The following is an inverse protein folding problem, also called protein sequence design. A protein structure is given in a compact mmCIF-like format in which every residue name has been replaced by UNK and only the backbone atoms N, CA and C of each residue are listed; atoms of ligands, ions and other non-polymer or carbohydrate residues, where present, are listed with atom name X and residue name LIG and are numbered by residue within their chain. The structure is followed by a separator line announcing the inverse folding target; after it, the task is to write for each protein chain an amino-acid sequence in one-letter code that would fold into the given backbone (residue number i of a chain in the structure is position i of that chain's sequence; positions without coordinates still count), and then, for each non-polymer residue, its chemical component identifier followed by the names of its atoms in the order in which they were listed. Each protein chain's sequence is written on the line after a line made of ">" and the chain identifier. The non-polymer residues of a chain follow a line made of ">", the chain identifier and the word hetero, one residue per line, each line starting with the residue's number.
data_IF_484742499438
#
_entry.id   IF_484742499438
#
_cell.length_a   1.000
_cell.length_b   1.000
_cell.length_c   1.000
_cell.angle_alpha   90.00
_cell.angle_beta   90.00
_cell.angle_gamma   90.00
#
_symmetry.space_group_name_H-M   'P 1'
#
loop_
_entity.id
_entity.type
_entity.pdbx_description
1 polymer ?
#
# COMPACT_ATOMS: atom_id res chain seq x y z
N UNK A 1 -9.21 -17.97 0.95
CA UNK A 1 -10.71 -18.48 1.24
C UNK A 1 -11.51 -17.26 0.14
N UNK A 2 -11.99 -17.60 -0.62
CA UNK A 2 -12.53 -17.15 -2.12
C UNK A 2 -13.88 -17.00 -1.65
N UNK A 3 -14.28 -15.02 -2.16
CA UNK A 3 -15.37 -14.37 -1.65
C UNK A 3 -16.95 -15.45 -2.54
N UNK A 4 -17.52 -15.64 -1.21
CA UNK A 4 -18.82 -16.14 -1.71
C UNK A 4 -19.90 -15.19 -1.60
N UNK A 5 -20.32 -15.23 -3.09
CA UNK A 5 -21.93 -13.98 -3.17
C UNK A 5 -22.22 -14.37 -2.11
N UNK A 6 -23.04 -13.26 -1.59
CA UNK A 6 -24.01 -13.77 -0.05
C UNK A 6 -25.43 -13.64 -0.97
N UNK A 7 -26.23 -14.20 -0.34
CA UNK A 7 -27.27 -14.80 -0.44
C UNK A 7 -28.22 -13.71 -0.44
N UNK A 8 -28.62 -12.92 -1.20
CA UNK A 8 -29.89 -11.90 -1.56
C UNK A 8 -30.83 -12.21 -1.15
N UNK A 9 -30.71 -11.25 -0.18
CA UNK A 9 -32.34 -11.41 0.62
C UNK A 9 -32.90 -10.36 0.29
N UNK A 10 -34.62 -10.88 0.17
CA UNK A 10 -35.43 -9.68 -0.28
C UNK A 10 -36.29 -9.30 0.88
N UNK A 11 -36.89 -8.08 0.39
CA UNK A 11 -37.97 -7.20 1.57
C UNK A 11 -39.20 -8.29 1.91
N UNK A 12 -38.85 -8.62 3.61
CA UNK A 12 -39.85 -9.41 4.16
C UNK A 12 -39.33 -10.89 4.84
N UNK A 13 -37.93 -10.82 4.26
CA UNK A 13 -37.27 -11.74 4.99
C UNK A 13 -37.16 -11.79 6.41
N UNK A 14 -37.09 -12.57 7.17
CA UNK A 14 -36.83 -13.08 8.31
C UNK A 14 -35.33 -13.06 8.35
N UNK A 15 -34.41 -12.31 9.02
CA UNK A 15 -32.70 -13.10 9.08
C UNK A 15 -32.40 -13.51 10.56
N UNK A 16 -32.33 -14.93 10.24
CA UNK A 16 -32.02 -15.44 11.54
C UNK A 16 -30.68 -14.77 12.20
N UNK A 17 -30.23 -15.02 13.14
CA UNK A 17 -29.15 -14.62 13.54
C UNK A 17 -28.10 -15.41 13.09
N UNK A 18 -28.12 -16.87 12.46
CA UNK A 18 -27.37 -18.02 11.72
C UNK A 18 -26.95 -17.63 9.93
N UNK A 19 -27.79 -16.56 9.88
CA UNK A 19 -27.75 -16.11 8.63
C UNK A 19 -27.10 -15.19 8.24
N UNK A 20 -27.13 -14.13 9.71
CA UNK A 20 -26.17 -13.10 9.88
C UNK A 20 -24.28 -13.53 10.24
N UNK A 21 -24.62 -14.41 11.03
CA UNK A 21 -23.67 -15.05 11.11
C UNK A 21 -22.63 -16.28 10.02
N UNK A 22 -23.30 -16.32 9.36
CA UNK A 22 -22.69 -17.02 8.33
C UNK A 22 -22.64 -16.29 6.68
N UNK A 23 -23.31 -15.12 6.79
CA UNK A 23 -22.71 -13.91 5.94
C UNK A 23 -21.17 -13.39 6.53
N UNK A 24 -21.24 -13.21 7.80
CA UNK A 24 -20.12 -12.67 8.43
C UNK A 24 -18.97 -13.33 8.01
N UNK A 25 -18.96 -14.72 8.29
CA UNK A 25 -17.80 -15.92 8.31
C UNK A 25 -17.20 -16.17 6.92
N UNK A 26 -18.18 -16.09 5.88
CA UNK A 26 -18.22 -15.97 4.75
C UNK A 26 -17.50 -14.39 4.39
N UNK A 27 -18.26 -13.91 4.98
CA UNK A 27 -17.67 -12.35 3.60
C UNK A 27 -16.16 -12.13 5.75
N UNK A 28 -15.42 -12.62 5.63
CA UNK A 28 -14.14 -12.19 6.49
C UNK A 28 -13.45 -10.90 5.95
N UNK A 29 -13.47 -10.53 4.53
CA UNK A 29 -13.07 -9.22 4.02
C UNK A 29 -13.94 -8.04 4.13
N UNK A 30 -15.20 -8.63 3.79
CA UNK A 30 -15.97 -7.30 4.41
C UNK A 30 -16.25 -7.40 6.04
N UNK A 31 -15.97 -7.85 6.59
CA UNK A 31 -15.87 -7.90 8.36
C UNK A 31 -14.48 -7.29 8.95
N UNK A 32 -13.49 -6.95 7.98
CA UNK A 32 -12.56 -6.20 8.27
C UNK A 32 -12.46 -4.76 8.23
N UNK A 33 -14.17 -4.30 8.52
CA UNK A 33 -14.78 -3.37 8.42
C UNK A 33 -14.14 -1.79 9.05
N UNK A 34 -12.91 -1.36 8.24
CA UNK A 34 -12.55 -0.51 8.65
C UNK A 34 -10.84 -0.41 7.74
N UNK A 35 -9.97 -1.76 7.68
CA UNK A 35 -9.07 -1.53 7.41
C UNK A 35 -9.19 -1.97 5.66
N UNK A 36 -8.57 -1.34 5.03
CA UNK A 36 -8.41 -1.42 3.56
C UNK A 36 -7.94 -3.38 3.42
N UNK A 37 -8.96 -3.69 2.64
CA UNK A 37 -9.49 -5.39 2.60
C UNK A 37 -8.42 -5.68 1.29
N UNK A 38 -6.80 -5.38 1.47
CA UNK A 38 -6.15 -5.70 0.28
C UNK A 38 -5.93 -7.24 0.25
N UNK A 39 -5.63 -8.02 -0.32
CA UNK A 39 -5.04 -9.51 0.41
C UNK A 39 -3.97 -9.82 0.48
N UNK A 40 -3.43 -10.97 1.08
CA UNK A 40 -1.86 -11.08 1.54
C UNK A 40 -1.29 -10.00 2.21
N UNK A 41 -1.89 -8.92 3.04
CA UNK A 41 -1.23 -7.75 3.85
C UNK A 41 -0.03 -8.77 4.66
N UNK A 42 0.95 -7.88 4.49
CA UNK A 42 2.07 -8.29 5.83
C UNK A 42 2.21 -7.30 6.30
N UNK A 43 3.42 -7.20 7.39
CA UNK A 43 3.45 -6.30 8.45
C UNK A 43 4.40 -5.13 7.35
N UNK A 44 4.11 -4.09 7.49
CA UNK A 44 5.32 -2.91 7.16
C UNK A 44 4.61 -2.71 5.64
N UNK A 45 4.11 -3.34 5.09
CA UNK A 45 3.63 -3.17 3.32
C UNK A 45 3.25 -1.69 3.45
N UNK A 46 3.09 -1.12 2.19
CA UNK A 46 2.60 0.41 1.85
C UNK A 46 2.00 0.14 0.76
N UNK A 47 0.40 0.71 1.22
CA UNK A 47 -1.03 0.58 0.07
C UNK A 47 -0.69 1.97 -0.90
N UNK A 48 -1.05 1.76 -2.04
CA UNK A 48 -1.13 2.80 -3.13
C UNK A 48 -2.48 2.48 -3.98
N UNK A 49 -2.90 3.61 -4.64
CA UNK A 49 -3.96 3.44 -5.56
C UNK A 49 -3.43 3.22 -7.18
N UNK A 50 -3.65 1.66 -7.43
CA UNK A 50 -2.90 1.29 -8.62
C UNK A 50 -3.67 1.91 -10.02
N UNK A 51 -4.93 2.51 -9.52
CA UNK A 51 -5.80 2.77 -10.26
C UNK A 51 -7.18 3.57 -10.12
N UNK A 52 -7.70 4.47 -10.54
CA UNK A 52 -8.97 5.04 -9.76
C UNK A 52 -9.75 4.59 -9.13
N UNK A 53 -9.74 2.93 -9.28
CA UNK A 53 -10.87 2.13 -8.33
C UNK A 53 -9.83 0.93 -7.42
N UNK A 54 -9.13 0.92 -7.45
CA UNK A 54 -7.84 0.08 -7.27
C UNK A 54 -6.99 0.31 -6.19
N UNK A 55 -6.65 -0.33 -5.06
CA UNK A 55 -5.76 -0.30 -4.02
C UNK A 55 -5.13 -1.78 -4.82
N UNK A 56 -3.49 -1.13 -4.83
CA UNK A 56 -2.61 -2.09 -4.90
C UNK A 56 -1.43 -2.52 -3.46
N UNK A 57 -0.64 -3.16 -3.25
CA UNK A 57 0.23 -3.74 -2.14
C UNK A 57 1.15 -3.65 -2.63
N UNK A 58 2.54 -2.55 -2.24
CA UNK A 58 3.69 -3.04 -2.37
C UNK A 58 4.51 -3.48 -0.94
N UNK A 59 5.11 -4.40 -1.18
CA UNK A 59 5.86 -5.26 -0.08
C UNK A 59 6.91 -4.00 0.85
N UNK A 60 7.17 -4.17 1.90
CA UNK A 60 7.76 -3.71 3.01
C UNK A 60 9.06 -3.77 1.90
N UNK A 61 9.98 -2.13 2.66
CA UNK A 61 11.32 -2.19 1.37
C UNK A 61 12.43 -2.66 2.44
N UNK A 62 13.70 -2.41 2.17
CA UNK A 62 14.88 -2.70 2.94
C UNK A 62 15.55 -1.43 3.42
N UNK A 63 16.13 -1.91 4.85
CA UNK A 63 16.80 -0.59 5.14
C UNK A 63 17.77 0.42 4.39
N UNK A 64 17.57 1.66 4.41
CA UNK A 64 18.36 2.50 3.47
C UNK A 64 17.45 3.07 2.00
N UNK A 65 16.32 2.09 1.61
CA UNK A 65 15.31 2.23 0.38
C UNK A 65 14.54 3.75 0.86
N UNK A 66 14.28 4.32 0.09
CA UNK A 66 13.08 5.60 -0.47
C UNK A 66 12.27 5.27 -0.76
N UNK A 67 10.82 5.10 -0.78
CA UNK A 67 9.94 5.43 -1.48
C UNK A 67 10.23 6.46 -3.22
N UNK A 68 10.16 6.14 -3.96
CA UNK A 68 10.33 6.74 -5.81
C UNK A 68 8.63 6.81 -6.16
N UNK A 69 8.12 8.06 -6.47
CA UNK A 69 6.66 7.88 -7.32
C UNK A 69 6.78 7.27 -8.74
N UNK A 70 8.40 7.54 -9.57
CA UNK A 70 8.47 7.16 -11.30
C UNK A 70 7.60 8.03 -11.69
N UNK A 71 7.25 8.95 -11.35
CA UNK A 71 5.94 10.03 -12.12
C UNK A 71 4.71 9.72 -12.40
N UNK A 72 3.78 10.25 -12.94
CA UNK A 72 2.62 10.50 -12.90
C UNK A 72 2.36 9.45 -13.72
N UNK A 73 1.08 8.25 -12.88
CA UNK A 73 0.65 7.11 -13.54
C UNK A 73 2.01 5.92 -13.79
N UNK A 74 2.66 6.30 -13.03
CA UNK A 74 3.48 4.79 -12.73
C UNK A 74 3.38 4.47 -11.20
N UNK A 75 3.51 3.16 -11.28
CA UNK A 75 3.49 2.92 -9.61
C UNK A 75 4.63 3.12 -9.02
N UNK A 76 4.93 3.03 -7.67
CA UNK A 76 5.68 3.99 -6.81
C UNK A 76 6.47 2.35 -6.60
N UNK A 77 7.66 2.63 -6.38
CA UNK A 77 9.20 1.75 -6.14
C UNK A 77 10.08 1.96 -5.13
N UNK A 78 10.64 1.10 -4.21
CA UNK A 78 11.62 1.38 -3.44
C UNK A 78 12.84 1.73 -4.51
N UNK A 79 13.69 2.40 -3.83
CA UNK A 79 14.96 2.84 -4.64
C UNK A 79 16.12 3.08 -3.27
N UNK A 80 17.18 2.38 -3.33
CA UNK A 80 18.18 2.80 -2.91
C UNK A 80 18.85 3.99 -2.81
N UNK A 81 19.11 4.79 -1.69
CA UNK A 81 19.61 6.25 -1.65
C UNK A 81 21.43 5.96 -2.19
N UNK A 82 21.59 6.78 -3.43
CA UNK A 82 23.14 6.53 -3.53
C UNK A 82 23.33 8.63 -3.17
N UNK A 83 24.35 8.52 -1.93
CA UNK A 83 24.65 9.70 -1.50
C UNK A 83 25.55 10.38 -2.69
N UNK A 84 25.03 10.52 -3.44
CA UNK A 84 25.95 11.61 -4.27
C UNK A 84 26.62 12.78 -3.64
N UNK A 85 27.49 12.27 -2.53
CA UNK A 85 28.07 13.68 -1.66
C UNK A 85 28.31 15.10 -2.89
N UNK A 86 27.87 15.94 -1.59
CA UNK A 86 28.10 17.34 -2.34
C UNK A 86 29.47 17.03 -2.63
N UNK A 87 29.75 17.28 -3.37
CA UNK A 87 31.34 18.13 -3.81
C UNK A 87 31.30 19.40 -3.89
N UNK A 88 30.80 19.95 -3.15
CA UNK A 88 31.18 21.54 -2.79
C UNK A 88 32.57 21.60 -2.07
N UNK A 89 33.49 21.20 -2.93
CA UNK A 89 35.07 21.85 -3.02
C UNK A 89 35.13 23.29 -3.01
N UNK A 90 35.05 23.34 -1.77
CA UNK A 90 35.49 25.21 -1.93
C UNK A 90 37.12 25.19 -2.76
N UNK A 91 37.22 25.28 -3.62
CA UNK A 91 38.42 25.74 -4.64
C UNK A 91 38.87 27.20 -3.37
N UNK A 92 39.45 26.94 -2.72
CA UNK A 92 40.13 28.18 -2.31
C UNK A 92 41.06 28.46 -3.22
N UNK A 93 41.44 29.42 -3.44
CA UNK A 93 41.81 30.07 -4.55
C UNK A 93 43.41 30.49 -3.80
N UNK A 94 44.46 29.64 -3.87
CA UNK A 94 45.39 30.32 -3.70
C UNK A 94 46.39 31.29 -4.49
N UNK A 95 46.15 31.91 -3.89
CA UNK A 95 46.36 33.90 -4.65
C UNK A 95 47.59 33.49 -4.21
N UNK A 96 48.45 32.93 -5.40
CA UNK A 96 49.70 33.50 -5.18
C UNK A 96 50.28 34.74 -4.79
N UNK A 97 50.94 34.80 -3.99
CA UNK A 97 51.43 36.35 -3.06
C UNK A 97 53.00 36.51 -3.09
N UNK A 98 53.30 37.10 -4.07
CA UNK A 98 54.95 37.52 -4.93
C UNK A 98 55.73 36.99 -3.62
#
# INVERSE_FOLDING_TARGET
>A
MAYVTPTSKTTGDLIAATDWNQNTVDNPIALRTGAIAIASQAANDIIYASSSTQLARLAAGTAGQVLTTNGAGSAPTWSSVTSSGDSDQIVIPIMLFS
#
